data_IF_260980199857
#
_entry.id   IF_260980199857
#
_cell.length_a   1.000
_cell.length_b   1.000
_cell.length_c   1.000
_cell.angle_alpha   90.00
_cell.angle_beta   90.00
_cell.angle_gamma   90.00
#
_symmetry.space_group_name_H-M   'P 1'
#
loop_
_entity.id
_entity.type
_entity.pdbx_description
1 polymer ?
#
# COMPACT_ATOMS: atom_id res chain seq x y z
N UNK A 1 -4.75 1.55 2.66
CA UNK A 1 -3.56 1.40 2.98
C UNK A 1 -3.63 1.86 4.72
N UNK A 2 -4.36 2.75 5.50
CA UNK A 2 -4.04 2.87 6.75
C UNK A 2 -4.83 1.29 7.59
N UNK A 3 -5.41 0.67 7.09
CA UNK A 3 -6.46 -0.14 6.84
C UNK A 3 -4.97 -1.95 6.86
N UNK A 4 -4.06 -1.86 6.23
CA UNK A 4 -3.38 -2.74 5.71
C UNK A 4 -2.26 -2.31 6.98
N UNK A 5 -1.77 -1.10 7.33
CA UNK A 5 -0.94 -1.06 8.71
C UNK A 5 -1.00 -0.77 9.79
N UNK A 6 -3.01 -0.77 9.88
CA UNK A 6 -3.70 -1.29 11.45
C UNK A 6 -3.50 -2.57 11.28
N UNK A 7 -3.88 -3.76 10.10
CA UNK A 7 -3.70 -5.01 10.08
C UNK A 7 -2.24 -5.57 10.49
N UNK A 8 -1.23 -5.16 9.99
CA UNK A 8 -0.08 -5.50 10.22
C UNK A 8 0.47 -5.17 11.90
N UNK A 9 -0.06 -3.68 12.36
CA UNK A 9 0.26 -3.81 13.95
C UNK A 9 -0.29 -4.38 15.09
N UNK A 10 -1.54 -4.55 14.79
CA UNK A 10 -2.70 -5.77 15.11
C UNK A 10 -1.62 -7.28 15.01
N UNK A 11 -1.33 -7.66 14.03
CA UNK A 11 -0.76 -8.94 13.96
C UNK A 11 0.67 -8.06 14.78
N UNK A 12 1.38 -7.66 14.93
CA UNK A 12 2.17 -7.26 15.62
C UNK A 12 2.19 -7.17 16.82
N UNK A 13 1.06 -6.50 17.91
CA UNK A 13 0.53 -6.47 18.81
C UNK A 13 -0.47 -7.49 19.57
N UNK A 14 -0.14 -8.82 18.95
CA UNK A 14 -0.80 -10.07 19.70
C UNK A 14 0.01 -10.20 20.49
N UNK A 15 -1.67 -10.68 21.76
CA UNK A 15 -0.58 -11.05 22.76
C UNK A 15 -0.47 -12.55 23.03
N UNK A 16 0.23 -13.18 23.45
CA UNK A 16 0.47 -15.06 23.81
C UNK A 16 -0.47 -15.85 23.60
N UNK A 17 -1.75 -15.12 24.40
CA UNK A 17 -3.08 -15.80 24.04
C UNK A 17 -3.22 -15.15 23.06
N UNK A 18 -3.98 -16.23 21.41
CA UNK A 18 -4.30 -15.48 20.35
C UNK A 18 -5.76 -14.96 20.63
N UNK A 19 -6.20 -13.82 20.00
CA UNK A 19 -7.44 -13.32 19.71
C UNK A 19 -8.55 -13.85 20.25
N UNK A 20 -9.83 -14.14 20.82
CA UNK A 20 -10.95 -14.99 20.82
C UNK A 20 -11.54 -14.27 19.54
N UNK A 21 -11.19 -15.43 18.29
CA UNK A 21 -11.70 -14.90 16.71
C UNK A 21 -10.83 -13.92 16.29
N UNK A 22 -9.50 -13.91 15.96
CA UNK A 22 -8.66 -12.98 15.33
C UNK A 22 -8.54 -12.72 13.98
N UNK A 23 -9.52 -13.58 13.13
CA UNK A 23 -10.64 -13.46 11.74
C UNK A 23 -10.99 -12.05 12.23
N UNK A 24 -11.95 -11.64 12.81
CA UNK A 24 -13.31 -11.08 13.07
C UNK A 24 -12.49 -9.63 13.50
N UNK A 25 -11.71 -9.82 14.34
CA UNK A 25 -11.20 -8.05 15.50
C UNK A 25 -10.17 -7.72 13.69
N UNK A 26 -9.46 -8.61 13.07
CA UNK A 26 -8.98 -8.15 11.94
C UNK A 26 -9.45 -7.27 11.02
N UNK A 27 -10.84 -7.81 10.84
CA UNK A 27 -11.91 -7.14 9.32
C UNK A 27 -12.44 -6.24 10.11
N UNK A 28 -13.01 -5.88 11.29
CA UNK A 28 -13.58 -4.98 12.36
C UNK A 28 -12.70 -3.71 11.97
N UNK A 29 -11.73 -3.92 12.56
CA UNK A 29 -10.38 -2.71 12.70
C UNK A 29 -10.03 -2.12 11.44
N UNK A 30 -9.90 -3.20 10.43
CA UNK A 30 -9.62 -2.81 8.86
C UNK A 30 -10.93 -1.91 8.90
N UNK A 31 -12.19 -2.58 8.81
CA UNK A 31 -13.04 -1.75 8.38
C UNK A 31 -13.28 -0.06 9.69
N UNK A 32 -13.21 -0.36 10.79
CA UNK A 32 -13.66 0.80 11.87
C UNK A 32 -12.40 2.11 10.86
N UNK A 33 -10.85 1.49 10.96
CA UNK A 33 -9.81 2.55 10.45
C UNK A 33 -10.47 3.20 9.08
N UNK A 34 -10.43 2.38 8.23
CA UNK A 34 -11.14 2.79 6.80
C UNK A 34 -12.23 3.99 6.66
N UNK A 35 -13.51 3.50 7.71
CA UNK A 35 -14.37 4.47 7.41
C UNK A 35 -13.72 5.77 8.63
N UNK A 36 -13.14 5.62 9.36
CA UNK A 36 -12.53 7.06 10.14
C UNK A 36 -11.49 8.16 8.71
N UNK A 37 -10.90 7.49 8.35
CA UNK A 37 -9.76 7.70 7.55
C UNK A 37 -10.79 8.59 5.90
N UNK A 38 -11.55 8.00 5.64
CA UNK A 38 -12.59 8.16 4.75
C UNK A 38 -13.25 9.72 5.11
N UNK A 39 -13.68 9.72 6.54
CA UNK A 39 -14.68 10.64 6.98
C UNK A 39 -13.44 11.80 7.07
N UNK A 40 -12.08 11.96 7.52
CA UNK A 40 -11.14 12.70 8.10
C UNK A 40 -10.77 13.28 6.15
N UNK A 41 -10.70 12.52 5.44
CA UNK A 41 -9.98 12.78 4.22
C UNK A 41 -11.35 13.66 3.12
N UNK A 42 -12.37 13.62 3.92
CA UNK A 42 -13.29 14.50 3.30
C UNK A 42 -13.13 15.90 3.58
N UNK A 43 -12.66 16.21 5.01
CA UNK A 43 -12.55 17.47 5.59
C UNK A 43 -11.38 17.78 5.32
N UNK A 44 -10.30 17.51 5.08
CA UNK A 44 -8.93 17.80 4.73
C UNK A 44 -8.86 17.04 3.44
N UNK A 45 -9.58 17.44 2.25
CA UNK A 45 -9.05 17.50 1.10
C UNK A 45 -7.57 17.62 0.61
N UNK A 46 -6.54 18.95 0.77
CA UNK A 46 -5.99 19.15 0.56
C UNK A 46 -4.34 18.52 0.73
N UNK A 47 -4.63 18.00 1.96
CA UNK A 47 -3.22 17.37 2.82
C UNK A 47 -3.87 15.64 2.40
N UNK A 48 -4.51 15.50 1.97
CA UNK A 48 -5.21 14.07 1.81
C UNK A 48 -4.56 13.92 0.62
N UNK A 49 -4.37 14.51 -0.77
CA UNK A 49 -3.81 14.59 -1.47
C UNK A 49 -2.52 14.67 -1.66
N UNK A 50 -1.87 15.43 -0.86
CA UNK A 50 -0.33 15.25 -0.78
C UNK A 50 0.32 14.02 0.37
N UNK A 51 -0.75 13.35 1.17
CA UNK A 51 -0.72 12.13 1.66
C UNK A 51 -0.52 11.58 0.39
N UNK A 52 -1.77 10.99 -0.13
CA UNK A 52 -1.92 9.73 -1.26
C UNK A 52 -0.82 9.94 -1.80
N UNK A 53 0.23 10.57 -2.07
CA UNK A 53 1.33 10.61 -3.49
C UNK A 53 3.06 9.87 -2.33
N UNK A 54 2.68 10.33 -1.16
CA UNK A 54 3.91 9.83 0.08
C UNK A 54 3.31 8.50 0.24
N UNK A 55 1.88 8.01 -0.09
CA UNK A 55 1.60 6.52 0.92
C UNK A 55 1.84 5.87 -0.73
N UNK A 56 1.86 6.25 -2.07
CA UNK A 56 2.13 5.40 -2.96
C UNK A 56 3.20 5.46 -3.44
N UNK A 57 4.37 6.26 -2.91
CA UNK A 57 5.68 5.75 -3.07
C UNK A 57 6.19 4.54 -1.72
N UNK A 58 5.56 5.00 -0.40
CA UNK A 58 6.38 4.03 0.53
C UNK A 58 5.58 2.76 -0.28
N UNK A 59 4.37 2.20 -0.53
CA UNK A 59 3.82 1.34 -1.05
C UNK A 59 4.26 0.63 -2.28
N UNK A 60 4.72 1.24 -2.98
CA UNK A 60 5.78 1.09 -4.03
C UNK A 60 6.65 0.46 -3.76
N UNK A 61 7.78 1.28 -3.41
CA UNK A 61 9.20 0.18 -2.42
C UNK A 61 8.90 -1.20 -2.03
N UNK A 62 7.98 -1.08 -0.95
CA UNK A 62 7.41 -1.88 -0.36
C UNK A 62 7.80 -2.90 -1.94
N UNK A 63 6.40 -3.12 -2.55
CA UNK A 63 6.01 -3.88 -3.66
C UNK A 63 7.41 -4.29 -4.29
N UNK A 64 8.76 -3.15 -4.06
CA UNK A 64 9.47 -3.88 -5.13
C UNK A 64 10.15 -4.70 -4.17
N UNK A 65 10.49 -4.60 -2.73
CA UNK A 65 11.26 -5.48 -2.02
C UNK A 65 10.62 -6.69 -1.75
N UNK A 66 9.25 -7.16 -2.58
CA UNK A 66 8.36 -8.49 -2.56
C UNK A 66 9.18 -9.15 -3.40
N UNK A 67 9.70 -8.87 -4.33
CA UNK A 67 10.04 -9.36 -5.92
C UNK A 67 11.69 -10.31 -5.56
N UNK A 68 12.13 -10.08 -4.27
CA UNK A 68 13.51 -11.09 -4.02
C UNK A 68 13.27 -11.59 -2.33
N UNK A 69 13.48 -13.10 -2.49
CA UNK A 69 13.28 -14.01 -0.95
C UNK A 69 14.50 -13.01 0.16
N UNK A 70 15.23 -13.03 0.21
CA UNK A 70 16.66 -11.85 0.69
C UNK A 70 16.61 -10.55 1.06
N UNK A 71 15.18 -10.29 0.46
CA UNK A 71 14.76 -8.49 0.38
C UNK A 71 15.97 -7.95 -0.09
N UNK A 72 15.69 -7.17 -1.30
CA UNK A 72 17.03 -6.12 -2.14
C UNK A 72 18.17 -5.26 -1.07
N UNK A 73 17.58 -5.15 -0.21
CA UNK A 73 18.66 -4.99 1.27
C UNK A 73 18.58 -5.80 1.95
N UNK A 74 19.98 -6.11 2.74
CA UNK A 74 19.70 -7.07 3.57
C UNK A 74 19.77 -6.16 5.31
N UNK A 75 20.46 -4.86 5.00
CA UNK A 75 20.69 -4.18 6.07
C UNK A 75 19.24 -3.46 6.57
N UNK A 76 18.57 -3.69 7.71
CA UNK A 76 16.77 -3.24 8.02
C UNK A 76 16.99 -1.41 8.38
N UNK A 77 18.01 -1.04 8.40
CA UNK A 77 18.40 0.59 8.53
C UNK A 77 18.38 0.88 7.20
N UNK A 78 19.15 0.34 6.41
CA UNK A 78 19.03 1.32 4.86
C UNK A 78 17.64 0.63 4.19
N UNK A 79 16.67 -0.24 4.38
CA UNK A 79 15.36 -0.80 3.96
C UNK A 79 14.74 0.61 4.34
N UNK A 80 14.98 1.23 5.76
CA UNK A 80 13.79 1.86 6.48
C UNK A 80 14.09 3.06 5.00
N UNK A 81 14.97 3.65 5.28
CA UNK A 81 15.98 5.16 4.71
C UNK A 81 15.30 5.07 3.47
N UNK A 82 15.42 4.25 2.82
CA UNK A 82 15.25 3.99 1.07
C UNK A 82 13.71 4.07 1.12
N UNK A 83 12.63 3.00 2.10
CA UNK A 83 11.12 3.26 2.13
C UNK A 83 11.08 4.62 2.59
N UNK A 84 11.47 5.61 3.48
CA UNK A 84 11.42 7.33 3.32
C UNK A 84 11.67 7.21 2.35
N UNK A 85 13.09 7.63 1.60
CA UNK A 85 13.53 8.39 0.48
C UNK A 85 12.60 7.95 -0.56
N UNK A 86 11.51 7.23 -0.76
CA UNK A 86 10.56 6.91 -1.71
C UNK A 86 9.13 7.65 -1.07
N UNK A 87 9.03 7.68 -0.22
CA UNK A 87 7.71 8.74 -0.19
C UNK A 87 7.53 10.10 -0.04
N UNK A 88 8.86 10.36 0.81
CA UNK A 88 9.21 11.99 -0.01
C UNK A 88 9.55 12.27 -1.21
N UNK A 89 10.04 11.38 -2.13
CA UNK A 89 9.90 11.54 -3.69
C UNK A 89 8.22 11.44 -4.10
N UNK A 90 7.27 10.61 -3.87
CA UNK A 90 6.05 10.44 -4.12
C UNK A 90 5.36 11.74 -3.67
N UNK A 91 5.93 12.35 -2.57
CA UNK A 91 5.51 13.90 -2.07
C UNK A 91 5.73 15.10 -2.99
N UNK A 92 7.00 14.40 -3.32
CA UNK A 92 7.86 15.73 -4.52
C UNK A 92 7.01 15.40 -5.76
N UNK A 93 6.99 14.48 -6.06
CA UNK A 93 6.18 14.01 -7.49
C UNK A 93 4.90 14.93 -7.32
N UNK A 94 4.25 14.81 -6.21
CA UNK A 94 2.32 15.20 -6.43
C UNK A 94 2.62 16.72 -6.62
N UNK A 95 3.86 17.34 -5.91
CA UNK A 95 3.55 18.66 -5.95
C UNK A 95 3.83 19.30 -7.24
N UNK A 96 5.21 18.51 -8.55
CA UNK A 96 5.29 18.51 -9.73
C UNK A 96 4.45 18.43 -10.65
N UNK A 97 3.94 17.37 -10.48
CA UNK A 97 2.79 16.30 -11.34
C UNK A 97 1.53 16.62 -10.70
N UNK A 98 0.81 17.44 -10.47
CA UNK A 98 -0.48 16.77 -9.25
C UNK A 98 -1.58 16.14 -9.86
N UNK A 99 -1.90 16.11 -11.18
CA UNK A 99 -2.71 15.04 -11.99
C UNK A 99 -2.29 13.86 -12.19
N UNK A 100 -1.15 14.00 -12.92
CA UNK A 100 -0.56 12.20 -13.16
C UNK A 100 -0.80 11.63 -11.68
N UNK A 101 0.29 12.18 -10.97
CA UNK A 101 0.58 11.69 -9.73
C UNK A 101 -0.78 11.11 -8.69
N UNK A 102 -1.68 11.84 -9.36
CA UNK A 102 -3.13 11.41 -8.15
C UNK A 102 -3.95 9.95 -9.50
N UNK A 103 -3.65 10.12 -10.49
CA UNK A 103 -3.86 8.72 -11.20
C UNK A 103 -3.08 7.98 -10.79
N UNK A 104 -1.77 8.10 -11.07
CA UNK A 104 -0.74 6.72 -10.81
C UNK A 104 -1.01 6.50 -9.53
N UNK A 105 -1.20 7.43 -8.38
CA UNK A 105 -1.19 6.78 -6.65
C UNK A 105 -2.49 6.26 -6.55
N UNK A 106 -3.48 6.45 -7.43
CA UNK A 106 -4.91 6.07 -6.82
C UNK A 106 -4.67 4.44 -8.10
N UNK A 107 -4.37 4.17 -9.35
CA UNK A 107 -4.20 3.34 -9.81
C UNK A 107 -3.57 2.53 -8.49
N UNK A 108 -2.46 2.44 -8.29
CA UNK A 108 -1.20 1.70 -7.79
C UNK A 108 -1.83 0.94 -6.47
N UNK A 109 -1.84 1.96 -5.40
CA UNK A 109 -2.95 1.72 -4.18
C UNK A 109 -4.22 0.76 -4.53
N UNK A 110 -5.37 1.12 -5.35
CA UNK A 110 -6.24 0.55 -5.48
C UNK A 110 -5.73 -1.27 -6.15
N UNK A 111 -4.74 -1.29 -6.95
CA UNK A 111 -4.57 -2.58 -7.18
C UNK A 111 -4.12 -3.48 -6.24
N UNK A 112 -3.20 -2.81 -5.69
CA UNK A 112 -2.51 -3.64 -4.40
C UNK A 112 -3.27 -4.02 -3.51
N UNK A 113 -4.48 -2.55 -3.01
CA UNK A 113 -5.47 -3.54 -1.93
C UNK A 113 -6.08 -4.69 -2.52
N UNK A 114 -6.46 -4.50 -4.13
CA UNK A 114 -7.36 -5.46 -4.21
C UNK A 114 -6.74 -6.87 -4.40
N UNK A 115 -5.51 -7.18 -4.43
CA UNK A 115 -4.78 -8.24 -4.88
C UNK A 115 -4.42 -8.92 -3.33
N UNK A 116 -4.25 -7.62 -2.31
CA UNK A 116 -3.45 -7.92 -1.16
C UNK A 116 -5.01 -8.85 -0.20
N UNK A 117 -6.40 -8.22 -0.86
CA UNK A 117 -7.02 -9.13 -0.26
C UNK A 117 -7.54 -10.08 -0.68
N UNK A 118 -7.37 -10.59 -1.98
CA UNK A 118 -7.26 -11.35 -2.61
C UNK A 118 -6.63 -12.87 -2.24
N UNK A 119 -5.34 -12.13 -2.02
CA UNK A 119 -3.72 -12.81 -1.53
C UNK A 119 -4.47 -13.37 0.37
N UNK A 120 -5.47 -12.77 0.65
CA UNK A 120 -6.09 -12.77 2.35
C UNK A 120 -7.04 -14.03 1.82
N UNK A 121 -7.67 -13.99 1.12
CA UNK A 121 -8.84 -15.40 1.20
C UNK A 121 -8.04 -16.59 0.45
N UNK A 122 -7.16 -16.28 -0.36
CA UNK A 122 -6.41 -17.58 -1.29
C UNK A 122 -5.10 -17.92 -0.26
N UNK A 123 -4.88 -17.72 0.71
CA UNK A 123 -3.78 -17.61 1.43
C UNK A 123 -2.56 -18.22 0.82
N UNK A 124 -2.01 -17.00 -0.84
CA UNK A 124 -1.06 -17.54 -1.32
C UNK A 124 0.74 -17.36 -0.58
N UNK A 125 0.52 -16.49 0.30
CA UNK A 125 1.70 -16.34 1.27
C UNK A 125 2.30 -14.67 0.65
N UNK A 126 2.05 -13.93 -0.45
CA UNK A 126 2.23 -12.65 -0.58
C UNK A 126 2.10 -11.50 0.75
N UNK A 127 1.03 -11.81 1.40
CA UNK A 127 1.05 -11.09 2.74
C UNK A 127 1.97 -10.87 3.60
N UNK A 128 2.95 -12.88 3.59
CA UNK A 128 4.08 -12.55 4.73
C UNK A 128 5.29 -11.82 4.25
N UNK A 129 5.31 -11.13 3.03
CA UNK A 129 6.47 -9.96 2.64
C UNK A 129 6.27 -8.58 3.32
N UNK A 130 5.24 -8.26 3.02
CA UNK A 130 5.10 -6.69 3.70
C UNK A 130 4.78 -7.19 5.81
N UNK A 131 4.88 -8.28 5.86
CA UNK A 131 4.12 -8.65 7.41
C UNK A 131 5.78 -8.66 7.82
N UNK A 132 7.02 -9.13 7.29
CA UNK A 132 8.32 -9.34 7.92
C UNK A 132 9.22 -8.27 7.25
N UNK A 133 8.75 -7.32 6.47
CA UNK A 133 9.08 -5.91 6.49
C UNK A 133 8.68 -5.20 7.29
N UNK A 134 7.66 -4.93 8.30
CA UNK A 134 7.01 -4.17 9.03
C UNK A 134 7.08 -4.59 10.48
N UNK A 135 7.25 -6.19 10.80
CA UNK A 135 7.67 -6.52 11.86
C UNK A 135 8.95 -5.96 12.69
N UNK A 136 8.38 -5.45 14.20
CA UNK A 136 9.46 -4.88 14.46
C UNK A 136 9.27 -5.70 16.26
N UNK A 137 8.39 -7.22 16.23
CA UNK A 137 8.57 -7.75 17.35
C UNK A 137 9.64 -8.69 17.43
N UNK A 138 10.57 -8.51 18.68
CA UNK A 138 12.05 -9.49 18.32
C UNK A 138 11.72 -10.83 18.80
N UNK A 139 10.19 -10.98 19.60
CA UNK A 139 9.88 -12.62 20.24
C UNK A 139 8.80 -13.77 19.17
N UNK A 140 8.69 -12.68 17.74
CA UNK A 140 8.46 -13.74 16.61
C UNK A 140 9.30 -14.41 15.92
N UNK A 141 9.51 -15.81 15.76
CA UNK A 141 10.21 -16.82 15.04
C UNK A 141 9.93 -15.87 13.66
N UNK A 142 10.88 -15.80 12.84
CA UNK A 142 10.80 -15.58 11.90
C UNK A 142 10.22 -16.17 10.64
N UNK A 143 8.60 -15.60 9.98
CA UNK A 143 8.08 -16.47 9.17
C UNK A 143 9.25 -16.20 7.69
N UNK A 144 9.28 -17.84 7.47
CA UNK A 144 10.39 -17.30 6.24
C UNK A 144 9.46 -17.17 4.86
N UNK A 145 9.38 -16.18 4.71
CA UNK A 145 8.94 -15.50 3.16
C UNK A 145 9.94 -16.43 1.65
N UNK A 146 9.27 -17.38 1.81
CA UNK A 146 9.29 -18.43 0.53
C UNK A 146 8.53 -17.71 -0.75
N UNK A 147 8.91 -17.39 -1.58
CA UNK A 147 9.08 -16.58 -3.25
C UNK A 147 8.77 -18.33 -4.27
N UNK A 148 7.66 -18.72 -3.67
CA UNK A 148 6.93 -19.75 -4.51
C UNK A 148 6.21 -19.05 -5.52
N UNK A 149 6.29 -19.85 -6.75
CA UNK A 149 5.76 -19.66 -8.10
C UNK A 149 3.90 -19.11 -7.87
N UNK A 150 3.46 -18.98 -7.01
CA UNK A 150 2.21 -18.27 -6.70
C UNK A 150 2.12 -17.30 -6.72
N UNK A 151 3.19 -16.96 -5.77
CA UNK A 151 3.65 -15.44 -5.10
C UNK A 151 4.06 -14.62 -6.20
N UNK A 152 4.71 -14.80 -7.03
CA UNK A 152 5.22 -14.43 -8.70
C UNK A 152 3.91 -13.70 -8.97
N UNK A 153 2.82 -14.79 -9.53
CA UNK A 153 1.85 -14.61 -10.12
C UNK A 153 0.77 -13.70 -9.27
N UNK A 154 0.96 -13.51 -8.20
CA UNK A 154 -0.10 -12.45 -7.42
C UNK A 154 1.07 -11.08 -7.56
N UNK A 155 2.04 -11.08 -7.73
CA UNK A 155 3.15 -9.90 -8.23
C UNK A 155 2.62 -9.45 -8.97
N UNK A 156 2.84 -10.16 -10.02
CA UNK A 156 2.68 -10.00 -11.66
C UNK A 156 0.97 -9.97 -11.78
N UNK A 157 0.41 -10.20 -11.29
CA UNK A 157 -1.06 -9.77 -10.80
C UNK A 157 -1.43 -8.00 -10.69
N UNK A 158 -0.94 -7.46 -9.58
CA UNK A 158 -0.98 -6.42 -9.23
C UNK A 158 -0.45 -5.35 -10.16
N UNK A 159 0.80 -5.95 -11.10
CA UNK A 159 1.16 -5.16 -11.96
C UNK A 159 0.35 -4.76 -13.36
N UNK A 160 -0.23 -5.89 -13.98
CA UNK A 160 -1.41 -6.10 -14.75
C UNK A 160 -2.44 -5.34 -14.36
N UNK A 161 -3.04 -5.51 -12.97
CA UNK A 161 -4.22 -4.78 -12.91
C UNK A 161 -4.15 -2.85 -12.88
N UNK A 162 -2.61 -2.76 -11.98
CA UNK A 162 -1.85 -1.18 -12.07
C UNK A 162 -1.95 -0.66 -13.58
N UNK A 163 -1.61 -1.54 -14.39
CA UNK A 163 -1.26 -0.71 -16.06
C UNK A 163 -3.08 -0.83 -16.13
N UNK A 164 -3.57 -1.73 -16.23
CA UNK A 164 -5.04 -1.64 -17.13
C UNK A 164 -5.98 -0.56 -16.44
N UNK A 165 -5.98 -0.05 -14.77
CA UNK A 165 -6.33 0.79 -13.85
C UNK A 165 -6.01 2.04 -14.34
N UNK A 166 -4.80 2.21 -14.80
CA UNK A 166 -3.89 3.79 -15.55
C UNK A 166 -4.00 4.03 -16.71
N UNK A 167 -4.79 3.07 -17.78
CA UNK A 167 -5.16 3.02 -19.12
C UNK A 167 -6.67 3.24 -18.70
N UNK A 168 -7.50 3.00 -17.90
CA UNK A 168 -9.02 2.78 -17.30
C UNK A 168 -9.28 4.52 -17.25
N UNK A 169 -8.07 4.67 -15.94
CA UNK A 169 -8.54 6.65 -16.05
C UNK A 169 -7.88 7.05 -16.46
N UNK A 170 -7.03 7.07 -17.27
CA UNK A 170 -6.45 8.03 -18.01
C UNK A 170 -7.45 8.17 -19.60
N UNK A 171 -7.97 7.07 -19.92
CA UNK A 171 -9.32 7.48 -21.26
C UNK A 171 -10.26 7.90 -20.43
N UNK A 172 -10.51 7.56 -19.26
CA UNK A 172 -11.87 7.80 -18.62
C UNK A 172 -11.58 9.97 -18.38
N UNK A 173 -10.24 9.98 -18.25
CA UNK A 173 -10.54 11.33 -17.59
C UNK A 173 -9.96 12.45 -18.62
N UNK A 174 -10.06 11.85 -20.29
CA UNK A 174 -9.58 12.25 -21.04
C UNK A 174 -10.87 13.78 -21.95
N UNK A 175 -10.85 14.37 -21.06
CA UNK A 175 -12.13 15.80 -21.03
C UNK A 175 -12.28 15.94 -19.81
N UNK A 176 -11.61 15.94 -18.88
CA UNK A 176 -12.48 16.47 -17.52
C UNK A 176 -11.30 17.12 -16.67
N UNK A 177 -10.61 18.39 -16.81
CA UNK A 177 -9.49 18.90 -15.93
C UNK A 177 -9.85 18.52 -14.61
N UNK A 178 -9.30 18.57 -13.41
CA UNK A 178 -9.85 18.04 -12.19
C UNK A 178 -9.80 19.61 -11.73
N UNK A 179 -10.13 21.16 -11.76
CA UNK A 179 -10.73 21.51 -10.24
C UNK A 179 -9.42 23.15 -10.82
N UNK A 180 -8.91 23.00 -11.98
CA UNK A 180 -8.39 24.50 -11.70
C UNK A 180 -8.61 25.27 -12.94
N UNK A 181 -9.56 26.37 -12.86
CA UNK A 181 -10.21 27.44 -13.41
C UNK A 181 -8.79 27.81 -14.38
N UNK A 182 -8.86 27.96 -15.43
CA UNK A 182 -7.86 28.99 -16.02
C UNK A 182 -8.41 30.83 -16.02
N UNK A 183 -8.06 30.60 -14.90
CA UNK A 183 -7.80 32.34 -15.26
C UNK A 183 -7.30 33.24 -16.83
N UNK A 184 -8.08 33.15 -17.16
CA UNK A 184 -7.58 33.68 -18.92
C UNK A 184 -7.01 34.78 -19.01
N UNK A 185 -5.54 34.65 -18.64
CA UNK A 185 -4.88 35.85 -18.76
C UNK A 185 -5.30 36.54 -20.23
#
# INVERSE_FOLDING_TARGET
>A
MPVIISWVLLTAAEPRTCYPSSSVVYVCTCFAVGLLVAGIATVCWRCTMHLLGSLAGFVLCIYIYCWREDYILLNVYARMFTSLGFAVAGYALMRICEHVTAIFSTSFLGAYVFIFGLDLLVNTGMVNGPRSLLDANPHFIPIPYELTHKVYAMLGAVLAMWLVAMIFQKVYNHGHRFGFELVKA
#
